data_IF_245393867212
#
_entry.id   IF_245393867212
#
_cell.length_a   1.000
_cell.length_b   1.000
_cell.length_c   1.000
_cell.angle_alpha   90.00
_cell.angle_beta   90.00
_cell.angle_gamma   90.00
#
_symmetry.space_group_name_H-M   'P 1'
#
loop_
_entity.id
_entity.type
_entity.pdbx_description
1 polymer ?
#
# COMPACT_ATOMS: atom_id res chain seq x y z
N UNK A 1 16.27 -1.91 -6.12
CA UNK A 1 15.23 -2.26 -5.27
C UNK A 1 13.81 -2.40 -6.18
N UNK A 2 13.12 -2.94 -5.37
CA UNK A 2 11.87 -3.64 -6.06
C UNK A 2 10.60 -2.85 -5.39
N UNK A 3 9.08 -2.61 -5.97
CA UNK A 3 8.46 -1.94 -5.95
C UNK A 3 6.88 -3.45 -6.16
N UNK A 4 6.08 -2.96 -4.80
CA UNK A 4 4.97 -4.00 -5.06
C UNK A 4 4.04 -3.02 -5.39
N UNK A 5 3.35 -2.49 -6.79
CA UNK A 5 2.96 -1.68 -7.21
C UNK A 5 0.96 -1.35 -6.53
N UNK A 6 0.83 -3.05 -6.52
CA UNK A 6 -0.38 -3.33 -6.85
C UNK A 6 -0.59 -4.87 -5.98
N UNK A 7 -1.53 -5.14 -4.67
CA UNK A 7 -2.05 -6.73 -4.89
C UNK A 7 -3.09 -6.33 -4.12
N UNK A 8 -3.94 -7.86 -4.35
CA UNK A 8 -4.97 -8.11 -3.90
C UNK A 8 -5.71 -9.17 -3.88
N UNK A 9 -6.62 -9.91 -3.37
CA UNK A 9 -7.27 -10.81 -3.15
C UNK A 9 -8.64 -10.67 -3.74
N UNK A 10 -9.66 -11.35 -4.79
CA UNK A 10 -11.10 -10.72 -5.17
C UNK A 10 -11.69 -11.67 -4.19
N UNK A 11 -12.66 -10.91 -3.83
CA UNK A 11 -13.58 -10.81 -2.61
C UNK A 11 -14.35 -12.54 -2.34
N UNK A 12 -14.24 -13.77 -3.38
CA UNK A 12 -14.58 -14.99 -2.60
C UNK A 12 -13.32 -15.64 -1.87
N UNK A 13 -12.45 -15.17 -2.09
CA UNK A 13 -10.77 -15.84 -1.68
C UNK A 13 -10.68 -15.22 -0.32
N UNK A 14 -11.11 -13.89 0.05
CA UNK A 14 -10.74 -13.18 0.80
C UNK A 14 -10.99 -13.67 2.36
N UNK A 15 -9.49 -13.14 3.16
CA UNK A 15 -10.14 -14.39 4.35
C UNK A 15 -9.39 -15.79 4.74
N UNK A 16 -9.04 -16.31 3.72
CA UNK A 16 -8.87 -17.59 3.77
C UNK A 16 -6.92 -17.65 3.17
N UNK A 17 -6.06 -16.89 3.68
CA UNK A 17 -5.03 -16.68 3.82
C UNK A 17 -3.65 -16.72 2.53
N UNK A 18 -4.86 -16.47 1.04
CA UNK A 18 -4.31 -16.44 -0.08
C UNK A 18 -3.56 -15.49 -0.05
N UNK A 19 -3.56 -14.11 -0.01
CA UNK A 19 -2.81 -12.81 0.33
C UNK A 19 -1.44 -13.26 0.95
N UNK A 20 -1.42 -13.81 1.95
CA UNK A 20 0.04 -14.27 2.72
C UNK A 20 1.32 -15.49 1.40
N UNK A 21 -0.06 -16.00 1.25
CA UNK A 21 0.18 -17.07 -0.06
C UNK A 21 1.48 -16.14 -1.19
N UNK A 22 0.39 -15.03 -1.30
CA UNK A 22 0.78 -14.29 -2.83
C UNK A 22 2.40 -13.56 -1.76
N UNK A 23 2.01 -13.22 -0.86
CA UNK A 23 3.39 -12.34 -0.39
C UNK A 23 4.59 -13.16 -0.14
N UNK A 24 4.45 -14.47 0.21
CA UNK A 24 5.83 -15.33 0.28
C UNK A 24 6.51 -15.51 -1.38
N UNK A 25 5.37 -15.38 -2.40
CA UNK A 25 5.80 -16.07 -3.75
C UNK A 25 6.60 -14.93 -3.97
N UNK A 26 6.20 -13.48 -3.48
CA UNK A 26 6.26 -12.17 -3.99
C UNK A 26 8.22 -11.54 -3.17
N UNK A 27 7.98 -12.37 -1.93
CA UNK A 27 9.05 -12.46 -1.59
C UNK A 27 10.71 -13.20 -1.90
N UNK A 28 9.79 -14.69 -2.19
CA UNK A 28 10.69 -15.54 -2.65
C UNK A 28 11.48 -15.23 -4.11
N UNK A 29 10.18 -14.21 -4.96
CA UNK A 29 11.07 -13.96 -6.16
C UNK A 29 12.29 -12.69 -6.26
N UNK A 30 11.92 -11.82 -4.97
CA UNK A 30 12.89 -10.40 -4.18
C UNK A 30 14.04 -11.02 -4.12
N UNK A 31 13.70 -12.31 -3.43
CA UNK A 31 15.37 -13.10 -2.93
C UNK A 31 16.17 -13.46 -3.88
N UNK A 32 15.21 -14.60 -4.83
CA UNK A 32 16.32 -14.68 -5.73
C UNK A 32 16.52 -13.91 -6.92
N UNK A 33 15.89 -13.16 -6.88
CA UNK A 33 16.47 -11.93 -7.90
C UNK A 33 17.75 -10.98 -7.32
N UNK A 34 18.17 -11.39 -5.27
CA UNK A 34 18.66 -10.79 -4.93
C UNK A 34 18.81 -8.89 -4.68
N UNK A 35 17.35 -8.99 -4.45
CA UNK A 35 17.12 -7.66 -4.38
C UNK A 35 16.70 -7.76 -3.12
N UNK A 36 18.04 -6.15 -2.77
CA UNK A 36 17.89 -6.27 -0.30
C UNK A 36 16.76 -5.03 -0.19
N UNK A 37 15.82 -4.29 -1.18
CA UNK A 37 14.98 -3.24 -0.62
C UNK A 37 13.71 -3.45 -1.44
N UNK A 38 12.63 -3.55 -0.66
CA UNK A 38 11.59 -3.56 -1.17
C UNK A 38 10.56 -2.36 -0.84
N UNK A 39 9.75 -1.80 -1.52
CA UNK A 39 8.73 -0.65 -0.96
C UNK A 39 6.81 -1.15 -1.87
N UNK A 40 5.97 -0.93 -0.59
CA UNK A 40 4.59 -1.65 -1.43
C UNK A 40 4.11 -0.10 -1.84
N UNK A 41 4.70 0.93 -2.54
CA UNK A 41 3.84 2.15 -2.61
C UNK A 41 3.24 2.64 -2.04
N UNK A 42 2.18 3.01 -2.19
CA UNK A 42 0.95 4.20 -1.66
C UNK A 42 -0.18 3.01 -1.31
N UNK A 43 -0.32 2.84 0.60
CA UNK A 43 -1.40 2.16 0.99
C UNK A 43 -2.46 3.55 1.39
N UNK A 44 -3.32 3.64 1.23
CA UNK A 44 -4.52 4.59 1.75
C UNK A 44 -4.61 3.81 3.54
N UNK A 45 -4.79 5.31 4.07
CA UNK A 45 -4.22 5.18 5.57
C UNK A 45 -5.55 4.36 6.42
N UNK A 46 -6.60 4.33 5.83
CA UNK A 46 -7.86 3.46 5.95
C UNK A 46 -8.00 2.14 5.60
N UNK A 47 -6.78 1.43 5.15
CA UNK A 47 -7.05 0.24 4.56
C UNK A 47 -6.18 -0.59 5.69
N UNK A 48 -6.75 -0.48 7.03
CA UNK A 48 -6.29 -1.90 8.20
C UNK A 48 -5.83 -2.73 7.97
N UNK A 49 -6.28 -3.46 6.82
CA UNK A 49 -6.02 -5.08 6.17
C UNK A 49 -4.68 -4.55 5.66
N UNK A 50 -4.28 -4.17 4.78
CA UNK A 50 -2.85 -3.76 3.98
C UNK A 50 -1.79 -3.39 4.83
N UNK A 51 -2.61 -2.63 5.49
CA UNK A 51 -1.54 -2.15 6.89
C UNK A 51 -0.98 -3.21 7.32
N UNK A 52 -1.94 -4.18 7.97
CA UNK A 52 -1.62 -5.31 8.97
C UNK A 52 -0.79 -6.09 8.43
N UNK A 53 -1.05 -6.17 7.14
CA UNK A 53 -0.33 -7.38 6.14
C UNK A 53 1.25 -6.62 6.18
N UNK A 54 1.43 -5.99 5.46
CA UNK A 54 3.03 -5.22 5.48
C UNK A 54 3.76 -4.66 6.91
N UNK A 55 3.09 -4.84 7.89
CA UNK A 55 3.77 -4.64 9.09
C UNK A 55 4.27 -5.78 9.54
N UNK A 56 3.57 -7.08 9.34
CA UNK A 56 3.59 -8.70 9.62
C UNK A 56 4.69 -8.96 8.75
N UNK A 57 5.16 -8.08 7.18
CA UNK A 57 6.24 -8.87 6.40
C UNK A 57 7.29 -7.44 6.85
N UNK A 58 6.84 -7.02 8.15
CA UNK A 58 8.59 -6.17 8.46
C UNK A 58 8.61 -5.10 7.71
N UNK A 59 7.64 -4.15 6.82
CA UNK A 59 7.81 -3.32 6.26
C UNK A 59 7.48 -2.18 7.44
N UNK A 60 7.86 -0.89 7.45
CA UNK A 60 7.80 0.57 8.18
C UNK A 60 7.26 1.21 7.02
N UNK A 61 6.26 2.13 7.61
CA UNK A 61 5.52 3.74 6.97
C UNK A 61 7.15 4.52 7.56
N UNK A 62 7.28 4.73 6.09
CA UNK A 62 8.07 5.99 5.88
C UNK A 62 7.74 7.31 6.07
N UNK A 63 7.05 6.77 4.59
CA UNK A 63 5.97 8.40 4.26
C UNK A 63 4.55 8.59 3.98
N UNK A 64 4.06 9.78 4.70
CA UNK A 64 2.60 9.72 4.49
C UNK A 64 2.28 10.94 3.83
N UNK A 65 1.25 10.85 2.94
CA UNK A 65 0.83 11.33 1.54
C UNK A 65 -0.51 11.83 2.11
N UNK A 66 -0.70 13.44 1.93
CA UNK A 66 -1.67 13.97 2.09
C UNK A 66 -2.78 14.73 1.00
N UNK A 67 -4.03 14.38 0.77
CA UNK A 67 -4.43 15.41 -0.67
C UNK A 67 -4.83 16.29 0.25
N UNK A 68 -4.57 17.56 -0.11
CA UNK A 68 -4.89 19.11 0.10
C UNK A 68 -5.94 19.74 -0.83
N UNK A 69 -7.22 20.40 -1.28
CA UNK A 69 -7.87 20.87 -2.12
C UNK A 69 -7.88 22.48 -1.36
N UNK A 70 -8.33 23.70 -2.29
CA UNK A 70 -8.49 24.59 -2.14
C UNK A 70 -9.48 25.10 -3.32
N UNK A 71 -10.23 25.84 -3.18
CA UNK A 71 -10.91 26.27 -3.60
C UNK A 71 -11.16 27.90 -4.26
N UNK A 72 -10.53 27.85 -5.48
CA UNK A 72 -9.61 29.36 -6.14
C UNK A 72 -10.95 30.55 -6.63
N UNK A 73 -12.28 29.80 -6.39
CA UNK A 73 -13.62 31.00 -6.31
C UNK A 73 -13.23 32.22 -5.01
N UNK A 74 -13.00 33.09 -5.58
CA UNK A 74 -12.59 34.54 -5.14
C UNK A 74 -14.48 34.56 -4.16
N UNK A 75 -13.99 34.72 -2.68
CA UNK A 75 -15.53 35.82 -2.52
C UNK A 75 -15.95 36.72 -3.46
N UNK A 76 -16.16 37.15 -4.28
CA UNK A 76 -17.38 37.72 -4.65
C UNK A 76 -18.19 38.05 -4.26
N UNK A 77 -18.66 39.22 -3.49
CA UNK A 77 -19.26 40.12 -3.08
C UNK A 77 -20.12 39.81 -2.11
N UNK A 78 -19.79 39.65 -0.83
CA UNK A 78 -20.89 39.78 0.77
C UNK A 78 -20.32 41.01 0.75
N UNK A 79 -20.93 41.89 0.53
CA UNK A 79 -21.32 43.44 0.67
C UNK A 79 -22.43 43.76 1.02
#
# INVERSE_FOLDING_TARGET
GARIPLMGVIEPYRKRGVDAVLFYHVLQAILDAKVFYCDSGWILETNDNMISIAHNFGLKIYKTYRFYEKSLLAETAAR
#
